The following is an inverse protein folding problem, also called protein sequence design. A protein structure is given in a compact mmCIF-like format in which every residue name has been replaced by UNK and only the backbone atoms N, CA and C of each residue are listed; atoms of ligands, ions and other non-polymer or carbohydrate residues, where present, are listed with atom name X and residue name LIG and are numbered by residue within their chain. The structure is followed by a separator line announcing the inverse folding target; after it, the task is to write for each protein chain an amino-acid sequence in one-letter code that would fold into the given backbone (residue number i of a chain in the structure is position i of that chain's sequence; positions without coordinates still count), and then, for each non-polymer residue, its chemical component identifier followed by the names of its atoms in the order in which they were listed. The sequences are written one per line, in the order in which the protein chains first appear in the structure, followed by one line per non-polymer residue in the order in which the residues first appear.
data_IF_763541599596
#
_entry.id   IF_763541599596
#
_cell.length_a   1.000
_cell.length_b   1.000
_cell.length_c   1.000
_cell.angle_alpha   90.00
_cell.angle_beta   90.00
_cell.angle_gamma   90.00
#
_symmetry.space_group_name_H-M   'P 1'
#
loop_
_entity.id
_entity.type
_entity.pdbx_description
1 polymer ?
#
# COMPACT_ATOMS: atom_id res chain seq x y z
N UNK A 1 -0.59 -12.06 -23.22
CA UNK A 1 -1.05 -11.87 -22.50
C UNK A 1 -0.60 -10.00 -21.90
N UNK A 2 -1.78 -9.36 -22.00
CA UNK A 2 -1.84 -7.56 -21.97
C UNK A 2 -0.89 -7.38 -20.82
N UNK A 3 0.49 -7.07 -20.40
CA UNK A 3 0.89 -6.48 -19.12
C UNK A 3 0.42 -5.03 -19.20
N UNK A 4 0.01 -4.96 -17.90
CA UNK A 4 -0.37 -3.45 -18.27
C UNK A 4 0.48 -2.21 -18.20
N UNK A 5 0.97 -1.63 -18.72
CA UNK A 5 1.02 -0.53 -19.35
C UNK A 5 1.82 0.63 -17.76
N UNK A 6 2.26 0.30 -16.83
CA UNK A 6 2.13 1.70 -15.92
C UNK A 6 3.10 2.77 -16.53
N UNK A 7 2.66 3.92 -15.96
CA UNK A 7 2.71 5.27 -16.19
C UNK A 7 3.99 5.44 -15.07
N UNK A 8 4.94 6.39 -15.85
CA UNK A 8 5.96 6.88 -15.27
C UNK A 8 5.48 8.38 -14.20
N UNK A 9 6.01 8.28 -12.97
CA UNK A 9 5.68 9.39 -12.12
C UNK A 9 5.78 10.63 -12.41
N UNK A 10 5.26 11.84 -11.89
CA UNK A 10 5.58 13.17 -12.84
C UNK A 10 6.51 14.09 -12.26
N UNK A 11 7.26 14.77 -12.92
CA UNK A 11 8.38 15.15 -12.32
C UNK A 11 8.08 16.86 -12.06
N UNK A 12 8.64 17.50 -11.11
CA UNK A 12 8.66 18.41 -10.35
C UNK A 12 9.05 19.32 -12.08
N UNK A 13 7.38 20.27 -11.71
CA UNK A 13 7.02 21.52 -12.94
C UNK A 13 6.43 20.93 -13.66
N UNK A 14 6.18 19.55 -14.12
CA UNK A 14 5.79 19.44 -15.39
C UNK A 14 3.95 18.91 -14.88
N UNK A 15 3.58 19.36 -13.51
CA UNK A 15 2.06 19.18 -12.99
C UNK A 15 0.91 20.58 -13.72
N UNK A 16 -0.20 20.12 -13.99
CA UNK A 16 -0.50 21.17 -14.08
C UNK A 16 -1.00 22.03 -13.00
N UNK A 17 -1.17 21.77 -12.17
CA UNK A 17 -1.48 23.01 -11.37
C UNK A 17 -0.52 23.70 -10.24
N UNK A 18 1.26 23.16 -10.63
CA UNK A 18 2.01 23.49 -9.87
C UNK A 18 2.96 24.69 -10.41
N UNK A 19 3.24 26.16 -10.22
CA UNK A 19 3.96 26.94 -10.87
C UNK A 19 5.06 26.88 -9.61
N UNK A 20 6.31 26.50 -10.09
CA UNK A 20 7.38 26.75 -9.43
C UNK A 20 8.59 27.29 -9.88
N UNK A 21 9.62 28.25 -9.46
CA UNK A 21 10.23 29.02 -10.34
C UNK A 21 11.48 27.81 -10.04
N UNK A 22 11.56 27.44 -9.50
CA UNK A 22 12.93 26.19 -9.48
C UNK A 22 12.99 24.89 -8.87
N UNK A 23 12.32 24.99 -7.77
CA UNK A 23 12.14 23.63 -6.95
C UNK A 23 11.05 23.06 -6.08
N UNK A 24 9.98 21.78 -5.84
CA UNK A 24 8.35 22.01 -5.44
C UNK A 24 9.14 22.59 -4.07
N UNK A 25 8.02 22.99 -3.23
CA UNK A 25 7.60 23.47 -1.75
C UNK A 25 7.86 23.03 -0.99
N UNK A 26 7.27 21.34 -1.32
CA UNK A 26 7.29 20.67 -0.31
C UNK A 26 8.53 19.03 -0.09
N UNK A 27 8.62 19.06 -1.21
CA UNK A 27 10.20 18.16 -1.34
C UNK A 27 11.59 18.45 -1.57
N UNK A 28 11.14 19.58 -2.03
CA UNK A 28 12.44 20.81 -2.26
C UNK A 28 13.44 19.87 -3.43
N UNK A 29 12.95 19.26 -4.00
CA UNK A 29 13.15 18.31 -5.79
C UNK A 29 13.56 19.41 -6.59
N UNK A 30 14.67 19.87 -7.31
CA UNK A 30 14.48 20.79 -8.50
C UNK A 30 13.58 20.69 -9.70
N UNK A 31 12.89 21.88 -10.43
CA UNK A 31 12.45 21.59 -11.51
C UNK A 31 13.20 20.29 -12.58
N UNK A 32 12.55 19.90 -13.23
CA UNK A 32 12.94 18.48 -14.30
C UNK A 32 13.33 16.84 -13.15
N UNK A 33 13.59 16.84 -11.89
CA UNK A 33 13.42 16.02 -11.20
C UNK A 33 12.23 15.04 -10.85
N UNK A 34 12.62 14.22 -10.65
CA UNK A 34 11.22 13.49 -9.80
C UNK A 34 11.11 13.88 -8.43
N UNK A 35 9.56 13.98 -7.97
CA UNK A 35 9.37 14.49 -6.33
C UNK A 35 10.06 13.34 -5.28
N UNK A 36 10.23 13.22 -4.56
CA UNK A 36 10.95 12.79 -3.39
C UNK A 36 9.04 11.96 -3.15
N UNK A 37 9.52 10.68 -2.86
CA UNK A 37 7.91 9.76 -2.62
C UNK A 37 6.95 10.76 -1.20
N UNK A 38 6.13 10.11 -1.45
CA UNK A 38 5.03 11.08 -0.54
C UNK A 38 4.79 12.04 -0.39
N UNK A 39 5.32 12.87 -1.49
CA UNK A 39 5.41 14.75 -1.73
C UNK A 39 3.69 15.04 -1.58
N UNK A 40 3.56 15.67 -1.00
CA UNK A 40 1.83 16.67 -1.26
C UNK A 40 1.68 16.64 -2.39
N UNK A 41 2.63 17.68 -3.10
CA UNK A 41 2.69 18.07 -4.67
C UNK A 41 2.52 17.24 -5.70
N UNK A 42 2.92 16.24 -5.22
CA UNK A 42 3.53 15.95 -7.04
C UNK A 42 1.81 14.73 -6.97
N UNK A 43 1.64 15.20 -8.90
CA UNK A 43 0.57 15.01 -9.48
C UNK A 43 0.45 13.47 -10.06
N UNK A 44 -0.82 13.21 -10.00
CA UNK A 44 -0.87 11.64 -10.79
C UNK A 44 -0.97 11.84 -12.44
N UNK A 45 0.06 10.82 -12.90
CA UNK A 45 0.27 10.95 -14.29
C UNK A 45 -0.97 10.54 -15.12
N UNK A 46 -2.08 9.52 -14.40
CA UNK A 46 -2.83 9.82 -15.28
C UNK A 46 -4.07 10.17 -15.16
N UNK A 47 -4.83 10.67 -13.41
CA UNK A 47 -5.59 11.54 -13.23
C UNK A 47 -5.28 13.39 -12.95
N UNK A 48 -4.16 13.29 -12.96
CA UNK A 48 -3.59 15.19 -12.46
C UNK A 48 -3.97 15.41 -11.36
N UNK A 49 -4.90 14.49 -10.25
CA UNK A 49 -5.24 14.66 -8.52
C UNK A 49 -3.75 14.59 -8.04
N UNK A 50 -3.95 14.79 -7.02
CA UNK A 50 -2.42 14.62 -5.65
C UNK A 50 -2.21 13.48 -5.64
N UNK A 51 -1.15 12.71 -5.97
CA UNK A 51 -0.86 11.46 -5.87
C UNK A 51 -1.04 10.95 -4.65
N UNK A 52 -0.69 11.03 -3.55
CA UNK A 52 -0.87 10.69 -2.57
C UNK A 52 -2.24 10.30 -1.96
N UNK A 53 -3.82 11.29 -2.96
CA UNK A 53 -4.62 10.69 -2.23
C UNK A 53 -5.67 10.21 -3.65
N UNK A 54 -4.67 9.25 -4.85
CA UNK A 54 -4.92 9.03 -6.01
C UNK A 54 -5.38 7.49 -5.74
N UNK A 55 -6.43 7.19 -6.55
CA UNK A 55 -6.59 5.50 -6.48
C UNK A 55 -7.06 4.69 -8.04
N UNK A 56 -6.33 5.74 -8.78
CA UNK A 56 -6.31 5.40 -10.26
C UNK A 56 -5.58 4.06 -10.75
N UNK A 57 -4.90 3.33 -10.02
CA UNK A 57 -3.82 2.50 -9.86
C UNK A 57 -2.91 2.40 -11.29
N UNK A 58 -3.28 3.51 -12.04
CA UNK A 58 -2.26 4.39 -13.31
C UNK A 58 -0.18 3.54 -12.77
N UNK A 59 0.03 4.01 -11.96
CA UNK A 59 1.39 3.74 -10.89
C UNK A 59 1.53 1.95 -11.26
N UNK A 60 3.06 1.86 -11.22
CA UNK A 60 3.30 -0.02 -11.19
C UNK A 60 3.31 -0.42 -9.85
N UNK A 61 2.98 -1.40 -9.51
CA UNK A 61 2.88 -1.40 -7.73
C UNK A 61 4.28 -1.55 -7.04
N UNK A 62 5.50 -1.29 -7.89
CA UNK A 62 6.60 -1.05 -6.98
C UNK A 62 6.53 0.26 -6.33
N UNK A 63 6.19 1.41 -7.33
CA UNK A 63 6.08 2.90 -7.45
C UNK A 63 4.88 2.80 -6.05
N UNK A 64 4.20 2.03 -6.20
CA UNK A 64 2.57 2.06 -5.46
C UNK A 64 3.49 1.50 -3.87
N UNK A 65 3.95 0.74 -3.92
CA UNK A 65 4.28 0.30 -2.42
C UNK A 65 5.44 1.36 -1.99
N UNK A 66 6.58 1.63 -2.87
CA UNK A 66 7.71 2.64 -2.20
C UNK A 66 6.86 4.09 -1.97
N UNK A 67 5.32 4.64 -2.54
CA UNK A 67 5.15 5.50 -1.81
C UNK A 67 4.43 5.03 -0.18
N UNK A 68 3.71 4.04 -0.42
CA UNK A 68 3.30 3.89 0.59
C UNK A 68 4.07 4.09 1.88
N UNK A 69 5.12 2.93 1.88
CA UNK A 69 6.31 2.86 2.69
C UNK A 69 6.69 4.40 2.49
N UNK A 70 6.75 5.49 2.02
CA UNK A 70 7.22 6.61 2.01
C UNK A 70 6.23 7.58 3.42
N UNK A 71 4.40 7.05 2.81
CA UNK A 71 3.80 8.00 3.45
C UNK A 71 3.92 7.14 5.31
N UNK A 72 4.06 5.88 5.12
CA UNK A 72 4.00 5.17 6.59
C UNK A 72 5.27 5.76 7.29
N UNK A 73 6.28 6.09 6.59
CA UNK A 73 7.35 6.76 7.93
C UNK A 73 6.83 8.07 7.87
N UNK A 74 5.59 8.67 7.37
CA UNK A 74 5.32 10.14 8.31
C UNK A 74 4.47 10.03 9.46
N UNK A 75 4.58 9.12 9.54
CA UNK A 75 2.68 8.82 10.75
C UNK A 75 3.89 8.52 12.51
N UNK A 76 3.82 9.48 12.93
CA UNK A 76 4.57 9.30 14.37
C UNK A 76 3.03 8.63 15.54
N UNK A 77 1.82 9.30 15.47
CA UNK A 77 1.02 9.26 16.22
C UNK A 77 -0.43 7.88 15.75
N UNK A 78 -1.12 7.51 16.64
CA UNK A 78 -1.96 6.33 16.10
C UNK A 78 -3.14 7.50 16.06
N UNK A 79 -3.34 8.80 16.28
CA UNK A 79 -4.82 9.78 16.32
C UNK A 79 -4.58 10.11 14.96
N UNK A 80 -3.31 10.16 14.26
CA UNK A 80 -3.77 11.30 12.91
C UNK A 80 -3.26 10.07 11.72
N UNK A 81 -3.29 8.89 12.10
CA UNK A 81 -3.72 7.89 11.32
C UNK A 81 -5.46 7.19 11.44
N UNK A 82 -5.67 7.27 12.58
CA UNK A 82 -7.26 7.10 12.78
C UNK A 82 -8.20 7.97 11.81
N UNK A 83 -7.28 9.16 11.77
CA UNK A 83 -7.86 10.42 11.51
C UNK A 83 -8.14 10.57 9.46
N UNK A 84 -7.42 10.03 9.03
CA UNK A 84 -7.02 10.15 7.67
C UNK A 84 -8.37 9.02 7.65
N UNK A 85 -8.43 7.45 8.36
CA UNK A 85 -9.33 6.64 8.05
C UNK A 85 -10.70 6.97 7.88
N UNK A 86 -10.65 7.36 9.00
CA UNK A 86 -12.48 8.14 9.67
C UNK A 86 -12.80 9.00 8.21
N UNK A 87 -11.37 9.87 8.08
CA UNK A 87 -11.96 11.04 7.12
C UNK A 87 -12.38 10.72 5.77
N UNK A 88 -11.54 9.18 5.32
CA UNK A 88 -11.98 8.81 3.95
C UNK A 88 -13.44 7.82 4.36
N UNK A 89 -14.26 7.26 5.07
CA UNK A 89 -15.05 6.55 4.93
C UNK A 89 -16.10 7.62 4.97
N UNK A 90 -15.93 9.12 5.72
CA UNK A 90 -16.49 9.92 5.99
C UNK A 90 -17.04 10.92 4.25
N UNK A 91 -16.73 10.15 3.78
CA UNK A 91 -16.41 11.43 2.35
C UNK A 91 -17.40 10.03 1.29
N UNK A 92 -17.85 10.91 0.36
CA UNK A 92 -18.81 10.05 -0.69
C UNK A 92 -18.23 9.47 -1.86
N UNK A 93 -16.70 9.02 -1.12
CA UNK A 93 -16.06 8.26 -2.20
C UNK A 93 -15.38 7.27 -1.43
N UNK A 94 -15.63 6.03 -0.85
CA UNK A 94 -14.67 4.86 -0.25
C UNK A 94 -13.68 4.62 -1.28
N UNK A 95 -12.80 5.83 -1.78
CA UNK A 95 -11.76 4.97 -2.82
C UNK A 95 -10.33 4.52 -1.86
N UNK A 96 -9.90 3.43 -2.11
CA UNK A 96 -8.82 3.55 -1.54
C UNK A 96 -7.46 3.93 -1.93
N UNK A 97 -6.71 5.14 -1.44
CA UNK A 97 -5.93 5.73 -1.86
C UNK A 97 -4.46 5.33 -1.18
N UNK A 98 -3.20 6.00 -1.72
CA UNK A 98 -2.03 5.09 -1.23
C UNK A 98 -2.29 5.96 0.56
N UNK A 99 -2.14 7.30 0.68
CA UNK A 99 -1.87 7.84 2.27
C UNK A 99 -3.31 6.82 2.79
N UNK A 100 -4.27 6.10 2.62
CA UNK A 100 -5.02 5.49 3.34
C UNK A 100 -4.16 4.28 3.68
N UNK A 101 -3.80 3.62 2.76
CA UNK A 101 -3.28 2.12 2.88
C UNK A 101 -1.85 2.52 3.81
N UNK A 102 -1.07 3.70 3.36
CA UNK A 102 -0.13 3.62 4.90
C UNK A 102 -0.58 3.73 5.92
N UNK A 103 -1.77 4.79 6.48
CA UNK A 103 -2.40 4.82 7.56
C UNK A 103 -2.76 3.73 8.01
N UNK A 104 -3.54 2.78 7.27
CA UNK A 104 -3.90 1.35 7.92
C UNK A 104 -3.21 0.44 8.30
N UNK A 105 -1.83 0.82 7.30
CA UNK A 105 -0.62 0.06 7.66
C UNK A 105 -0.15 0.17 9.20
N UNK A 106 0.22 1.49 9.32
CA UNK A 106 0.46 2.28 10.30
C UNK A 106 -0.32 1.83 11.79
N UNK A 107 -1.71 1.59 11.59
CA UNK A 107 -2.35 1.55 12.48
C UNK A 107 -2.29 0.01 13.00
N UNK A 108 -2.36 -1.14 12.09
CA UNK A 108 -1.76 -2.68 12.21
C UNK A 108 -0.78 -2.78 13.04
N UNK A 109 0.50 -2.11 12.73
CA UNK A 109 1.70 -2.36 13.41
C UNK A 109 1.52 -1.70 15.12
N UNK A 110 0.84 -0.64 15.05
CA UNK A 110 0.91 0.06 16.28
C UNK A 110 -0.46 -0.13 17.40
N UNK A 111 -1.15 -1.00 16.72
CA UNK A 111 -2.58 -0.81 17.66
C UNK A 111 -2.42 -1.67 18.61
N UNK A 112 -2.82 -2.03 19.59
CA UNK A 112 -2.98 -2.64 21.10
C UNK A 112 -3.16 -4.27 20.58
N UNK A 113 -2.64 -5.25 21.49
CA UNK A 113 -2.89 -6.79 20.66
C UNK A 113 -4.43 -7.27 20.43
N UNK A 114 -5.06 -6.81 21.49
CA UNK A 114 -7.00 -6.94 21.72
C UNK A 114 -7.55 -6.36 20.25
N UNK A 115 -6.99 -5.37 20.13
CA UNK A 115 -7.37 -4.75 18.70
C UNK A 115 -6.99 -5.48 17.63
N UNK A 116 -5.80 -5.84 17.52
CA UNK A 116 -5.82 -6.67 16.22
C UNK A 116 -6.53 -8.09 16.76
N UNK A 117 -6.41 -8.66 16.99
CA UNK A 117 -7.32 -10.14 17.42
C UNK A 117 -8.72 -8.94 16.91
N UNK A 118 -9.35 -8.35 17.21
CA UNK A 118 -10.45 -7.96 16.68
C UNK A 118 -10.69 -7.50 15.18
N UNK A 119 -9.65 -7.24 14.82
CA UNK A 119 -9.42 -6.88 13.16
C UNK A 119 -9.27 -8.33 12.24
N UNK A 120 -8.53 -8.93 13.19
CA UNK A 120 -8.04 -10.41 12.52
C UNK A 120 -9.80 -10.98 12.27
N UNK A 121 -10.32 -11.06 13.93
CA UNK A 121 -11.49 -11.58 13.19
C UNK A 121 -12.62 -10.86 12.48
N UNK A 122 -12.89 -9.58 12.29
CA UNK A 122 -13.69 -8.98 11.01
C UNK A 122 -12.71 -9.29 9.54
N UNK A 123 -11.34 -9.55 9.66
CA UNK A 123 -11.27 -10.03 8.14
C UNK A 123 -11.73 -11.34 7.96
N UNK A 124 -11.48 -12.10 8.64
CA UNK A 124 -12.00 -13.03 8.69
C UNK A 124 -13.27 -13.81 8.20
N UNK A 125 -14.35 -12.97 9.16
CA UNK A 125 -15.51 -12.64 8.78
C UNK A 125 -15.90 -12.20 7.33
N UNK A 126 -15.26 -11.08 6.77
CA UNK A 126 -15.49 -10.09 5.57
C UNK A 126 -14.70 -11.51 4.39
N UNK A 127 -13.62 -12.16 4.63
CA UNK A 127 -13.07 -12.95 3.66
C UNK A 127 -13.32 -14.73 3.94
N UNK A 128 -14.85 -15.15 4.17
CA UNK A 128 -14.72 -16.52 4.21
C UNK A 128 -13.65 -17.15 3.92
N UNK A 129 -13.57 -18.31 4.60
CA UNK A 129 -12.49 -19.11 3.95
C UNK A 129 -10.70 -19.08 3.42
N UNK A 130 -10.70 -17.70 3.76
CA UNK A 130 -9.41 -16.85 3.89
C UNK A 130 -8.55 -17.55 4.94
N UNK A 131 -7.97 -18.90 5.17
CA UNK A 131 -7.71 -18.95 6.38
C UNK A 131 -6.08 -19.59 5.86
N UNK A 132 -4.98 -19.28 7.31
CA UNK A 132 -3.60 -20.01 6.54
C UNK A 132 -3.26 -21.12 6.25
N UNK A 133 -3.34 -21.77 5.33
CA UNK A 133 -2.76 -22.98 5.01
C UNK A 133 -1.54 -23.61 5.18
N UNK A 134 -0.80 -22.97 5.96
CA UNK A 134 0.30 -22.82 6.17
C UNK A 134 0.75 -22.48 7.71
N UNK A 135 1.51 -23.43 8.36
CA UNK A 135 1.93 -22.28 9.87
C UNK A 135 3.28 -23.27 10.08
N UNK A 136 4.32 -22.26 10.81
CA UNK A 136 5.59 -22.44 11.45
C UNK A 136 5.55 -22.73 12.74
N UNK A 137 6.16 -23.40 13.36
CA UNK A 137 6.73 -23.85 14.92
C UNK A 137 5.61 -23.09 15.67
N UNK A 138 6.22 -21.88 15.95
CA UNK A 138 5.24 -20.87 16.53
C UNK A 138 3.91 -20.71 16.00
N UNK A 139 3.43 -21.17 15.82
CA UNK A 139 2.17 -21.00 15.12
C UNK A 139 1.39 -19.86 14.44
N UNK A 140 2.41 -19.14 13.81
CA UNK A 140 2.63 -18.16 12.92
C UNK A 140 1.86 -18.95 11.49
N UNK A 141 0.94 -18.26 11.25
CA UNK A 141 0.39 -18.59 9.55
C UNK A 141 0.63 -17.65 8.53
N UNK A 142 0.91 -18.73 7.32
CA UNK A 142 1.31 -18.27 6.14
C UNK A 142 0.17 -18.54 4.91
N UNK A 143 -0.56 -17.82 4.36
CA UNK A 143 -0.91 -17.78 3.27
C UNK A 143 0.09 -17.90 1.84
N UNK A 144 -0.42 -18.84 0.80
CA UNK A 144 0.28 -18.98 -0.39
C UNK A 144 -0.60 -18.07 -1.47
N UNK A 145 0.18 -17.72 -2.30
CA UNK A 145 0.01 -16.52 -3.59
C UNK A 145 -1.26 -17.24 -4.28
N UNK A 146 -1.59 -18.18 -4.20
CA UNK A 146 -3.10 -18.77 -4.97
C UNK A 146 -3.99 -18.57 -3.85
N UNK A 147 -3.57 -18.75 -2.73
CA UNK A 147 -5.24 -18.82 -2.02
C UNK A 147 -5.46 -17.26 -1.81
N UNK A 148 -4.82 -16.23 -2.23
CA UNK A 148 -4.45 -14.70 -2.11
C UNK A 148 -5.21 -14.51 -3.58
N UNK A 149 -4.89 -15.12 -4.39
CA UNK A 149 -5.49 -14.89 -5.66
C UNK A 149 -6.77 -15.04 -5.91
N UNK A 150 -7.54 -16.10 -5.17
CA UNK A 150 -8.59 -16.36 -5.50
C UNK A 150 -9.67 -15.80 -4.43
N UNK A 151 -8.76 -15.41 -3.03
CA UNK A 151 -10.08 -14.59 -1.94
C UNK A 151 -9.89 -13.03 -2.53
N UNK A 152 -8.61 -12.56 -2.87
CA UNK A 152 -8.91 -11.14 -3.68
C UNK A 152 -9.47 -10.99 -5.01
N UNK A 153 -9.34 -12.48 -5.60
CA UNK A 153 -10.57 -11.98 -7.02
C UNK A 153 -9.65 -11.76 -8.05
N UNK A 154 -7.83 -11.60 -7.75
CA UNK A 154 -6.87 -10.83 -8.63
C UNK A 154 -6.11 -12.21 -9.32
N UNK A 155 -5.66 -11.79 -10.60
CA UNK A 155 -5.05 -13.03 -10.98
C UNK A 155 -3.77 -13.24 -10.35
N UNK A 156 -2.90 -14.46 -10.50
CA UNK A 156 -2.35 -15.03 -9.17
C UNK A 156 -0.82 -14.17 -10.20
N UNK A 157 -0.30 -14.04 -11.13
CA UNK A 157 0.34 -13.23 -11.82
C UNK A 157 0.45 -12.01 -11.12
N UNK A 158 -0.52 -11.04 -11.18
CA UNK A 158 -0.99 -9.51 -10.35
C UNK A 158 -0.53 -10.12 -8.72
N UNK A 159 -0.97 -11.08 -7.79
CA UNK A 159 -0.22 -11.24 -6.51
C UNK A 159 1.32 -11.67 -6.74
N UNK A 160 1.83 -12.15 -7.49
CA UNK A 160 3.11 -12.09 -7.90
C UNK A 160 3.76 -11.00 -7.77
N UNK A 161 2.79 -10.38 -8.73
CA UNK A 161 3.98 -8.69 -8.90
C UNK A 161 3.59 -7.79 -7.34
N UNK A 162 2.72 -7.94 -7.09
CA UNK A 162 2.62 -6.73 -5.85
C UNK A 162 3.30 -7.45 -4.59
N UNK A 163 3.89 -8.69 -4.23
CA UNK A 163 4.46 -9.65 -3.39
C UNK A 163 5.89 -8.94 -3.56
N UNK A 164 6.13 -9.13 -4.43
CA UNK A 164 8.09 -8.54 -5.71
C UNK A 164 7.88 -7.27 -5.26
N UNK A 165 6.94 -6.13 -5.67
CA UNK A 165 6.92 -5.00 -5.10
C UNK A 165 7.21 -4.76 -4.03
N UNK A 166 6.70 -4.65 -2.84
CA UNK A 166 6.15 -5.44 -1.63
C UNK A 166 7.93 -5.15 -0.77
N UNK A 167 8.17 -6.73 -1.35
CA UNK A 167 9.69 -6.71 -0.94
C UNK A 167 10.56 -5.94 -1.21
N UNK A 168 10.67 -5.93 -2.74
CA UNK A 168 12.17 -4.73 -3.01
C UNK A 168 11.60 -3.43 -2.39
N UNK A 169 10.60 -2.70 -1.99
CA UNK A 169 10.68 -1.37 -1.55
C UNK A 169 10.84 -1.45 0.33
N UNK A 170 10.74 -2.88 -0.06
CA UNK A 170 11.33 -3.12 1.64
C UNK A 170 10.61 -3.43 2.56
N UNK A 171 9.14 -3.71 2.47
CA UNK A 171 8.37 -3.83 3.27
C UNK A 171 7.88 -4.95 4.10
N UNK A 172 7.99 -4.90 5.37
CA UNK A 172 8.57 -6.72 6.20
C UNK A 172 7.39 -7.43 6.00
N UNK A 173 7.46 -8.52 4.60
CA UNK A 173 6.83 -9.35 4.56
C UNK A 173 7.60 -10.54 4.83
N UNK A 174 7.22 -11.63 5.87
CA UNK A 174 7.89 -12.74 6.16
C UNK A 174 7.41 -13.91 5.19
N UNK A 175 8.43 -14.59 4.63
CA UNK A 175 8.63 -15.67 3.46
C UNK A 175 9.01 -16.72 4.75
N UNK A 176 8.34 -17.86 4.16
CA UNK A 176 8.37 -19.18 4.61
C UNK A 176 9.59 -19.63 4.30
N UNK A 177 10.29 -19.18 3.18
CA UNK A 177 11.79 -19.86 2.65
C UNK A 177 12.67 -20.07 3.55
N UNK A 178 13.17 -21.14 3.71
CA UNK A 178 13.98 -21.66 4.63
C UNK A 178 13.37 -21.79 5.98
N UNK A 179 12.02 -21.76 6.26
CA UNK A 179 11.13 -22.20 7.46
C UNK A 179 10.89 -23.66 7.23
N UNK A 180 10.80 -24.43 8.38
CA UNK A 180 9.43 -25.54 8.06
C UNK A 180 8.35 -25.28 8.59
N UNK A 181 7.56 -25.21 7.50
CA UNK A 181 6.26 -25.19 7.51
C UNK A 181 5.25 -26.42 7.75
N UNK A 182 4.29 -26.51 8.02
CA UNK A 182 3.40 -27.58 8.32
C UNK A 182 1.91 -27.42 7.74
N UNK A 183 1.65 -28.06 7.00
CA UNK A 183 0.08 -28.14 6.56
C UNK A 183 -1.41 -27.83 7.99
N UNK A 184 -2.04 -26.91 7.67
CA UNK A 184 -3.06 -26.60 8.97
C UNK A 184 -4.05 -27.64 8.11
N UNK A 185 -4.72 -28.28 8.43
CA UNK A 185 -5.93 -29.69 8.22
C UNK A 185 -7.12 -28.23 8.37
#
# INVERSE_FOLDING_TARGET
MNIKKYLDRVRVGSEQAMICSSECPGCRRPVGETHSLGCQYEECPGCRKTLIGCNCNCLSPYDSARIIQALHGQFSKLADAVEVVTAAESGRGGEESYLIHAAMQFLYENIPAAARDGLHRLFQENHPGLVPQLQDETGYGYYTAEQLSVALRIPLAEVHEKIEAMVAAGQGIRFGDGIRLQKVN
#
